data_IF_432785394446
#
_entry.id   IF_432785394446
#
_cell.length_a   1.000
_cell.length_b   1.000
_cell.length_c   1.000
_cell.angle_alpha   90.00
_cell.angle_beta   90.00
_cell.angle_gamma   90.00
#
_symmetry.space_group_name_H-M   'P 1'
#
loop_
_entity.id
_entity.type
_entity.pdbx_description
1 polymer ?
#
# COMPACT_ATOMS: atom_id res chain seq x y z
N UNK A 1 2.11 18.30 -17.01
CA UNK A 1 1.78 17.71 -15.95
C UNK A 1 0.18 17.47 -15.70
N UNK A 2 -0.60 16.38 -15.91
CA UNK A 2 -1.77 16.15 -16.38
C UNK A 2 -2.45 16.45 -14.96
N UNK A 3 -3.17 17.62 -14.82
CA UNK A 3 -3.67 18.33 -13.86
C UNK A 3 -5.11 17.58 -13.30
N UNK A 4 -5.53 16.02 -14.12
CA UNK A 4 -6.36 15.41 -14.06
C UNK A 4 -6.39 13.74 -13.12
N UNK A 5 -5.20 13.98 -12.41
CA UNK A 5 -4.77 12.53 -12.15
C UNK A 5 -4.81 12.90 -10.40
N UNK A 6 -4.89 14.09 -9.45
CA UNK A 6 -5.24 13.80 -8.44
C UNK A 6 -6.25 14.31 -7.63
N UNK A 7 -7.34 13.24 -8.03
CA UNK A 7 -8.53 12.85 -7.17
C UNK A 7 -7.70 12.33 -6.19
N UNK A 8 -7.84 12.39 -5.31
CA UNK A 8 -7.60 11.82 -3.98
C UNK A 8 -8.92 11.59 -3.37
N UNK A 9 -8.92 10.47 -3.83
CA UNK A 9 -9.83 9.47 -3.04
C UNK A 9 -9.43 8.83 -1.67
N UNK A 10 -9.72 9.96 -1.15
CA UNK A 10 -9.61 9.01 0.44
C UNK A 10 -10.43 8.13 0.87
N UNK A 11 -9.50 6.98 1.89
CA UNK A 11 -9.93 5.51 1.96
C UNK A 11 -11.39 5.75 3.41
N UNK A 12 -12.61 5.49 3.09
CA UNK A 12 -13.58 5.32 3.83
C UNK A 12 -14.21 4.45 4.26
N UNK A 13 -14.29 4.43 5.42
CA UNK A 13 -15.38 3.27 6.04
C UNK A 13 -16.48 3.72 6.96
N UNK A 14 -17.80 2.69 6.17
CA UNK A 14 -18.72 3.10 6.86
C UNK A 14 -19.12 2.26 8.18
N UNK A 15 -19.62 2.96 9.21
CA UNK A 15 -19.78 1.82 10.40
C UNK A 15 -21.62 1.95 10.44
N UNK A 16 -21.57 0.76 10.96
CA UNK A 16 -22.87 -0.04 10.87
C UNK A 16 -22.70 -0.44 12.46
N UNK A 17 -24.09 -0.07 12.61
CA UNK A 17 -24.49 -1.31 14.33
C UNK A 17 -23.84 -0.22 15.16
N UNK A 18 -23.27 0.93 15.28
CA UNK A 18 -22.53 1.86 15.97
C UNK A 18 -21.04 0.54 16.72
N UNK A 19 -21.25 -0.28 15.78
CA UNK A 19 -19.41 -1.00 16.23
C UNK A 19 -18.24 -0.03 15.70
N UNK A 20 -18.04 0.41 16.40
CA UNK A 20 -16.10 1.43 16.04
C UNK A 20 -15.13 0.47 16.16
N UNK A 21 -15.33 -0.61 16.55
CA UNK A 21 -13.82 -1.33 16.81
C UNK A 21 -13.47 -2.01 15.23
N UNK A 22 -14.90 -2.84 14.85
CA UNK A 22 -15.00 -3.48 13.59
C UNK A 22 -14.40 -2.40 12.27
N UNK A 23 -14.74 -0.91 12.46
CA UNK A 23 -14.72 -0.17 11.19
C UNK A 23 -13.37 0.31 11.25
N UNK A 24 -13.06 0.67 12.40
CA UNK A 24 -11.77 0.75 12.68
C UNK A 24 -9.97 -0.24 12.25
N UNK A 25 -10.98 -1.45 12.27
CA UNK A 25 -9.90 -2.95 12.44
C UNK A 25 -10.00 -2.97 10.48
N UNK A 26 -11.15 -2.85 9.91
CA UNK A 26 -11.71 -2.82 8.35
C UNK A 26 -11.06 -1.68 7.87
N UNK A 27 -10.91 -0.30 8.37
CA UNK A 27 -9.82 0.96 7.75
C UNK A 27 -8.37 0.52 7.65
N UNK A 28 -7.66 -0.07 9.33
CA UNK A 28 -6.48 -0.67 8.57
C UNK A 28 -6.14 -1.97 7.88
N UNK A 29 -6.74 -2.87 7.47
CA UNK A 29 -7.01 -3.81 7.17
C UNK A 29 -7.36 -3.27 5.35
N UNK A 30 -7.70 -2.32 5.15
CA UNK A 30 -8.03 -1.68 3.42
C UNK A 30 -6.63 -0.85 3.28
N UNK A 31 -5.86 0.05 4.53
CA UNK A 31 -4.67 0.45 4.53
C UNK A 31 -3.44 -0.26 3.73
N UNK A 32 -3.67 -1.38 4.79
CA UNK A 32 -2.52 -2.31 4.49
C UNK A 32 -2.86 -2.85 2.64
N UNK A 33 -4.22 -3.65 2.56
CA UNK A 33 -4.16 -3.82 1.23
C UNK A 33 -4.07 -3.01 -0.01
N UNK A 34 -4.09 -1.74 0.21
CA UNK A 34 -3.86 -0.34 -1.19
C UNK A 34 -2.04 -0.43 -0.80
N UNK A 35 -1.62 -0.48 0.53
CA UNK A 35 -0.21 -1.02 0.76
C UNK A 35 0.50 1.32 1.10
N UNK A 36 -0.62 1.43 1.55
CA UNK A 36 -0.18 2.58 1.77
C UNK A 36 0.62 2.59 3.23
N UNK A 37 0.87 1.99 4.02
CA UNK A 37 1.58 1.64 5.02
C UNK A 37 3.12 1.67 4.81
N UNK A 38 3.43 0.73 3.36
CA UNK A 38 4.83 0.48 2.96
C UNK A 38 5.49 1.32 1.92
N UNK A 39 4.47 2.41 1.50
CA UNK A 39 4.46 3.55 0.65
C UNK A 39 5.02 4.75 1.35
N UNK A 40 4.20 5.08 2.87
CA UNK A 40 4.83 5.96 3.35
C UNK A 40 6.18 5.27 4.40
N UNK A 41 6.88 4.40 4.80
CA UNK A 41 8.00 3.70 5.20
C UNK A 41 8.79 3.85 3.86
N UNK A 42 8.48 3.83 2.82
CA UNK A 42 9.52 4.27 1.81
C UNK A 42 10.05 5.71 1.16
N UNK A 43 9.06 6.48 1.53
CA UNK A 43 8.70 8.22 1.26
C UNK A 43 9.80 8.44 2.27
N UNK A 44 9.53 8.16 3.74
CA UNK A 44 10.26 8.63 5.04
C UNK A 44 11.62 9.28 4.61
N UNK A 45 12.27 8.77 4.10
CA UNK A 45 13.49 9.42 3.78
C UNK A 45 14.06 9.13 2.44
N UNK A 46 14.95 9.92 1.89
CA UNK A 46 15.14 10.19 0.65
C UNK A 46 16.30 8.20 0.31
N UNK A 47 15.83 8.05 -0.79
CA UNK A 47 16.14 6.38 -1.20
C UNK A 47 17.20 6.76 -3.07
N UNK A 48 18.49 6.62 -2.11
CA UNK A 48 19.42 7.12 -3.75
C UNK A 48 19.06 5.99 -4.73
N UNK A 49 19.10 6.40 -6.43
CA UNK A 49 18.03 5.68 -7.60
C UNK A 49 18.87 4.42 -7.04
N UNK A 50 20.00 4.02 -6.97
CA UNK A 50 20.61 2.40 -7.33
C UNK A 50 20.29 1.94 -6.04
N UNK A 51 19.80 2.60 -5.48
CA UNK A 51 19.25 1.19 -3.94
C UNK A 51 17.77 1.06 -4.45
N UNK A 52 16.93 1.97 -4.87
CA UNK A 52 15.92 2.07 -5.11
C UNK A 52 15.63 1.06 -6.39
N UNK A 53 16.57 1.06 -7.63
CA UNK A 53 16.20 -0.17 -8.71
C UNK A 53 16.57 -1.34 -7.87
N UNK A 54 17.53 -1.60 -6.80
CA UNK A 54 18.13 -2.91 -5.94
C UNK A 54 16.59 -3.39 -5.53
N UNK A 55 16.30 -2.88 -5.09
CA UNK A 55 14.66 -3.05 -4.26
C UNK A 55 13.48 -2.81 -4.85
N UNK A 56 13.29 -2.80 -6.17
CA UNK A 56 12.02 -2.95 -6.85
C UNK A 56 12.80 -4.61 -7.72
N UNK A 57 14.02 -4.53 -8.46
CA UNK A 57 14.37 -6.00 -8.47
C UNK A 57 13.78 -7.12 -7.51
N UNK A 58 14.51 -6.75 -6.41
CA UNK A 58 14.09 -7.82 -5.24
C UNK A 58 12.83 -7.89 -5.10
N UNK A 59 11.81 -7.00 -4.68
CA UNK A 59 10.14 -7.04 -4.80
C UNK A 59 10.13 -7.75 -5.61
N UNK A 60 9.65 -7.56 -7.40
CA UNK A 60 9.69 -8.24 -8.25
C UNK A 60 9.85 -10.11 -8.37
N UNK A 61 10.92 -10.24 -8.09
CA UNK A 61 11.19 -11.56 -7.84
C UNK A 61 11.04 -12.39 -6.37
N UNK A 62 10.57 -11.54 -5.61
CA UNK A 62 10.03 -12.59 -4.47
C UNK A 62 8.40 -12.53 -4.65
N UNK A 63 7.96 -11.39 -5.45
CA UNK A 63 6.58 -11.44 -6.38
C UNK A 63 6.05 -12.69 -6.89
N UNK A 64 7.20 -12.51 -7.93
CA UNK A 64 6.95 -14.00 -9.33
C UNK A 64 7.37 -15.55 -8.45
N UNK A 65 8.18 -15.47 -7.76
CA UNK A 65 8.19 -16.58 -6.12
C UNK A 65 6.98 -17.07 -5.79
N UNK A 66 6.44 -15.90 -5.26
CA UNK A 66 4.81 -16.30 -4.75
C UNK A 66 3.94 -15.99 -5.16
N UNK A 67 4.04 -15.94 -6.64
CA UNK A 67 3.08 -16.66 -7.47
C UNK A 67 3.36 -18.00 -7.58
N UNK A 68 4.15 -18.35 -7.95
CA UNK A 68 4.87 -19.91 -8.45
C UNK A 68 4.84 -20.89 -7.37
N UNK A 69 4.86 -20.32 -6.21
CA UNK A 69 4.90 -21.50 -4.77
C UNK A 69 3.01 -21.42 -4.51
N UNK A 70 2.22 -20.61 -4.72
CA UNK A 70 0.48 -20.93 -4.25
C UNK A 70 -0.40 -20.97 -5.75
N UNK A 71 0.23 -21.48 -6.88
CA UNK A 71 -0.28 -22.16 -7.88
C UNK A 71 -0.36 -23.37 -7.45
#
# INVERSE_FOLDING_TARGET
MNPKQLEFHPLDVNVQDNDVGRALSALKRKMANEGLYKELKKRKFYEKPSVSKKRKQREAERRRKKLHTHR
#
